data_IF_568583069216
#
_entry.id   IF_568583069216
#
_cell.length_a   1.000
_cell.length_b   1.000
_cell.length_c   1.000
_cell.angle_alpha   90.00
_cell.angle_beta   90.00
_cell.angle_gamma   90.00
#
_symmetry.space_group_name_H-M   'P 1'
#
loop_
_entity.id
_entity.type
_entity.pdbx_description
1 polymer ?
#
# COMPACT_ATOMS: atom_id res chain seq x y z
N UNK A 1 27.42 8.88 6.71
CA UNK A 1 27.03 8.08 5.99
C UNK A 1 26.86 8.31 4.53
N UNK A 2 27.07 7.33 3.40
CA UNK A 2 27.52 6.81 2.12
C UNK A 2 26.13 7.33 1.53
N UNK A 3 26.00 7.38 0.31
CA UNK A 3 24.65 7.37 -1.17
C UNK A 3 23.76 6.62 -0.49
N UNK A 4 25.01 5.48 -0.60
CA UNK A 4 24.12 3.81 -0.50
C UNK A 4 23.64 3.38 1.20
N UNK A 5 24.31 3.87 2.32
CA UNK A 5 23.74 3.93 3.06
C UNK A 5 22.42 4.68 3.59
N UNK A 6 22.17 6.33 2.94
CA UNK A 6 21.18 7.02 3.21
C UNK A 6 20.32 6.04 2.13
N UNK A 7 20.10 5.83 1.00
CA UNK A 7 19.59 5.11 0.36
C UNK A 7 18.67 3.71 0.87
N UNK A 8 19.48 3.05 1.28
CA UNK A 8 18.90 1.89 2.20
C UNK A 8 18.03 2.12 3.36
N UNK A 9 18.07 3.07 3.93
CA UNK A 9 17.27 3.73 5.16
C UNK A 9 16.15 4.25 4.47
N UNK A 10 16.54 5.26 2.98
CA UNK A 10 15.57 5.88 2.71
C UNK A 10 14.32 5.05 2.02
N UNK A 11 14.77 3.87 1.23
CA UNK A 11 14.01 2.94 0.68
C UNK A 11 13.00 2.17 1.66
N UNK A 12 13.73 1.64 3.01
CA UNK A 12 13.26 1.19 4.05
C UNK A 12 11.79 2.18 4.30
N UNK A 13 11.77 3.50 5.02
CA UNK A 13 11.11 4.54 5.24
C UNK A 13 10.05 4.40 4.43
N UNK A 14 10.12 4.47 2.94
CA UNK A 14 9.32 4.71 1.72
C UNK A 14 8.56 4.09 1.93
N UNK A 15 8.48 2.77 2.31
CA UNK A 15 7.84 1.08 2.59
C UNK A 15 6.79 1.47 3.77
N UNK A 16 7.86 1.77 4.84
CA UNK A 16 7.69 1.40 6.34
C UNK A 16 6.32 2.83 6.39
N UNK A 17 6.68 3.77 6.04
CA UNK A 17 5.70 4.76 6.10
C UNK A 17 4.79 4.77 5.57
N UNK A 18 5.18 4.73 3.78
CA UNK A 18 4.40 5.01 2.88
C UNK A 18 2.70 3.75 2.81
N UNK A 19 2.97 2.53 3.65
CA UNK A 19 2.15 1.22 3.44
C UNK A 19 1.38 1.39 5.36
N UNK A 20 1.55 2.55 5.80
CA UNK A 20 0.62 2.72 6.95
C UNK A 20 -0.71 3.22 6.80
N UNK A 21 -0.55 4.40 5.92
CA UNK A 21 -1.90 4.98 5.46
C UNK A 21 -2.65 3.75 4.45
N UNK A 22 -2.44 2.98 3.56
CA UNK A 22 -3.41 2.17 2.66
C UNK A 22 -4.06 0.95 3.73
N UNK A 23 -2.94 0.72 4.38
CA UNK A 23 -3.67 -0.58 5.51
C UNK A 23 -4.33 -0.56 6.33
N UNK A 24 -4.02 1.07 7.07
CA UNK A 24 -5.49 1.26 8.04
C UNK A 24 -6.69 1.36 6.94
N UNK A 25 -6.49 2.02 6.01
CA UNK A 25 -8.07 2.39 4.69
C UNK A 25 -8.44 1.44 4.18
N UNK A 26 -7.17 0.13 3.94
CA UNK A 26 -7.97 -1.51 3.64
C UNK A 26 -8.76 -1.97 4.72
N UNK A 27 -8.16 -2.00 5.93
CA UNK A 27 -8.71 -2.18 7.42
C UNK A 27 -9.82 -2.01 7.52
N UNK A 28 -10.09 -0.81 7.39
CA UNK A 28 -11.83 0.06 7.62
C UNK A 28 -12.13 -0.22 6.64
N UNK A 29 -12.18 -0.08 5.22
CA UNK A 29 -12.95 -0.59 4.31
C UNK A 29 -13.37 -2.13 4.49
N UNK A 30 -12.57 -3.08 5.26
CA UNK A 30 -13.06 -4.59 5.07
C UNK A 30 -14.32 -4.44 6.14
N UNK A 31 -13.89 -3.64 7.40
CA UNK A 31 -14.88 -3.93 8.70
C UNK A 31 -16.30 -3.39 8.21
N UNK A 32 -16.18 -1.98 7.51
CA UNK A 32 -17.27 -1.48 6.42
C UNK A 32 -17.74 -2.67 5.75
N UNK A 33 -17.32 -3.19 4.87
CA UNK A 33 -17.89 -4.49 3.85
C UNK A 33 -18.38 -5.15 5.08
N UNK A 34 -18.14 -5.55 6.31
CA UNK A 34 -18.43 -7.28 6.71
C UNK A 34 -19.92 -6.57 7.47
N UNK A 35 -19.74 -5.45 7.98
CA UNK A 35 -20.58 -4.66 8.78
C UNK A 35 -21.95 -4.88 7.94
N UNK A 36 -21.65 -4.40 6.44
CA UNK A 36 -22.59 -4.06 5.08
C UNK A 36 -23.81 -5.56 4.78
N UNK A 37 -22.45 -6.27 4.68
CA UNK A 37 -23.14 -7.62 4.70
C UNK A 37 -23.69 -8.04 5.77
N UNK A 38 -23.44 -8.10 6.70
CA UNK A 38 -24.33 -8.92 8.47
C UNK A 38 -25.69 -7.82 8.30
N UNK A 39 -25.50 -6.82 8.07
CA UNK A 39 -26.60 -6.53 8.26
C UNK A 39 -27.97 -6.61 6.59
N UNK A 40 -27.15 -6.90 5.77
CA UNK A 40 -27.62 -6.68 4.07
C UNK A 40 -26.86 -8.03 3.59
N UNK A 41 -27.31 -9.29 4.08
CA UNK A 41 -26.88 -10.54 3.60
C UNK A 41 -27.27 -10.48 1.72
N UNK A 42 -28.06 -9.85 1.42
CA UNK A 42 -28.35 -9.90 -0.06
C UNK A 42 -27.49 -9.13 -0.53
N UNK A 43 -26.49 -8.44 -0.38
CA UNK A 43 -25.94 -7.27 -0.68
C UNK A 43 -24.30 -8.03 -1.01
N UNK A 44 -24.41 -8.87 -0.29
CA UNK A 44 -22.94 -9.32 -0.37
C UNK A 44 -22.07 -9.73 -1.64
N UNK A 45 -22.62 -9.66 -2.58
CA UNK A 45 -22.04 -10.39 -4.40
C UNK A 45 -21.40 -8.76 -4.61
N UNK A 46 -22.39 -7.79 -4.58
CA UNK A 46 -22.24 -6.48 -4.97
C UNK A 46 -21.36 -5.32 -3.90
N UNK A 47 -21.15 -5.97 -2.84
CA UNK A 47 -20.46 -4.96 -1.57
C UNK A 47 -18.96 -5.88 -2.04
N UNK A 48 -18.92 -7.58 -2.25
CA UNK A 48 -17.85 -7.97 -2.49
C UNK A 48 -17.01 -7.08 -3.57
N UNK A 49 -17.67 -7.66 -4.17
CA UNK A 49 -16.87 -6.64 -5.92
C UNK A 49 -16.51 -5.76 -5.58
N UNK A 50 -17.19 -4.56 -5.24
CA UNK A 50 -16.82 -3.04 -4.71
C UNK A 50 -15.64 -3.08 -4.08
N UNK A 51 -15.61 -3.94 -2.61
CA UNK A 51 -14.24 -3.98 -1.81
C UNK A 51 -13.15 -4.18 -2.49
N UNK A 52 -13.29 -5.69 -3.12
CA UNK A 52 -12.26 -5.94 -3.94
C UNK A 52 -11.33 -4.81 -5.05
N UNK A 53 -12.44 -4.13 -5.74
CA UNK A 53 -11.70 -2.91 -6.19
C UNK A 53 -10.92 -2.40 -5.78
N UNK A 54 -11.81 -1.64 -4.63
CA UNK A 54 -11.11 -0.24 -3.92
C UNK A 54 -9.96 -0.92 -3.17
N UNK A 55 -9.71 -1.99 -2.48
CA UNK A 55 -8.76 -2.53 -2.10
C UNK A 55 -7.44 -2.55 -3.24
N UNK A 56 -7.97 -3.29 -4.39
CA UNK A 56 -6.91 -3.28 -5.23
C UNK A 56 -6.08 -1.42 -5.82
N UNK A 57 -7.26 -0.85 -5.41
CA UNK A 57 -6.59 0.94 -5.86
C UNK A 57 -5.67 1.08 -4.45
N UNK A 58 -6.39 1.24 -3.35
CA UNK A 58 -5.58 1.48 -2.07
C UNK A 58 -4.78 0.68 -2.31
N UNK A 59 -4.54 -0.65 -2.45
CA UNK A 59 -2.43 -0.99 -2.36
C UNK A 59 -2.05 -0.55 -3.54
N UNK A 60 -3.02 0.14 -5.05
CA UNK A 60 -1.45 0.63 -5.76
C UNK A 60 -0.61 2.07 -5.39
N UNK A 61 -0.86 2.64 -3.28
CA UNK A 61 -0.10 3.46 -3.29
C UNK A 61 1.01 2.76 -2.59
N UNK A 62 0.63 1.95 -1.80
CA UNK A 62 1.83 0.82 -1.47
C UNK A 62 2.77 0.48 -1.95
N UNK A 63 2.35 0.27 -3.91
CA UNK A 63 3.22 -0.32 -4.73
C UNK A 63 3.82 0.70 -5.19
N UNK A 64 3.02 1.87 -5.41
CA UNK A 64 4.44 3.21 -5.79
C UNK A 64 5.12 3.75 -4.22
N UNK A 65 5.29 3.30 -3.49
CA UNK A 65 6.24 3.51 -2.27
C UNK A 65 7.11 2.07 -2.46
N UNK A 66 6.88 1.44 -3.15
CA UNK A 66 7.46 0.15 -2.98
C UNK A 66 8.30 0.35 -4.19
N UNK A 67 7.92 0.73 -5.34
CA UNK A 67 8.60 1.28 -6.82
C UNK A 67 9.20 2.39 -6.38
N UNK A 68 9.41 3.15 -5.80
CA UNK A 68 10.26 4.29 -5.31
C UNK A 68 11.36 3.50 -4.00
N UNK A 69 11.40 2.90 -3.32
CA UNK A 69 12.24 2.07 -2.71
C UNK A 69 13.29 1.29 -3.56
N UNK A 70 12.34 0.37 -4.57
CA UNK A 70 13.26 -0.37 -5.28
C UNK A 70 14.06 0.33 -6.43
N UNK A 71 14.02 1.58 -7.12
CA UNK A 71 14.24 2.59 -7.75
C UNK A 71 16.17 2.99 -6.66
N UNK A 72 15.45 3.47 -5.86
CA UNK A 72 16.63 4.00 -4.84
C UNK A 72 17.36 2.85 -4.11
N UNK A 73 16.87 1.73 -4.21
CA UNK A 73 17.91 0.51 -3.99
C UNK A 73 18.96 -0.09 -4.75
N UNK A 74 18.32 -0.40 -6.33
CA UNK A 74 18.51 -0.93 -7.53
C UNK A 74 18.70 0.14 -8.66
N UNK A 75 18.40 1.07 -8.53
CA UNK A 75 18.48 2.09 -9.94
C UNK A 75 18.52 3.65 -9.35
N UNK A 76 19.32 3.96 -8.42
CA UNK A 76 19.57 5.39 -8.28
C UNK A 76 20.71 5.82 -8.52
N UNK A 77 20.59 6.61 -9.43
CA UNK A 77 21.80 7.34 -9.95
C UNK A 77 22.98 8.19 -9.20
N UNK A 78 22.60 8.15 -8.25
CA UNK A 78 23.38 8.87 -7.34
C UNK A 78 24.53 7.89 -6.43
N UNK A 79 24.09 6.19 -6.28
CA UNK A 79 24.41 5.51 -5.58
C UNK A 79 25.37 4.49 -5.88
N UNK A 80 25.38 4.17 -7.46
CA UNK A 80 26.51 3.65 -8.05
C UNK A 80 27.95 4.34 -8.65
N UNK A 81 28.01 5.49 -7.99
CA UNK A 81 29.42 6.08 -8.20
C UNK A 81 30.14 6.07 -7.11
#
# INVERSE_FOLDING_TARGET
MTVQMISIVAAALAVAIGSISPALAEGRAIVAAMEGIARQPESAGALSRTLFVGLAMIETMAIYCLVVALLLLFANPYAAR
#
